data_IF_482509162295
#
_entry.id   IF_482509162295
#
_cell.length_a   1.000
_cell.length_b   1.000
_cell.length_c   1.000
_cell.angle_alpha   90.00
_cell.angle_beta   90.00
_cell.angle_gamma   90.00
#
_symmetry.space_group_name_H-M   'P 1'
#
loop_
_entity.id
_entity.type
_entity.pdbx_description
1 polymer ?
#
# COMPACT_ATOMS: atom_id res chain seq x y z
N UNK A 1 -22.80 7.85 -15.83
CA UNK A 1 -22.16 6.67 -15.83
C UNK A 1 -21.85 6.18 -14.49
N UNK A 2 -22.47 5.30 -14.26
CA UNK A 2 -21.83 4.67 -12.73
C UNK A 2 -20.37 4.69 -12.46
N UNK A 3 -19.03 4.90 -11.67
CA UNK A 3 -18.07 5.01 -11.23
C UNK A 3 -17.53 3.73 -11.26
N UNK A 4 -16.50 3.03 -11.74
CA UNK A 4 -15.71 1.68 -12.02
C UNK A 4 -16.21 0.49 -10.48
N UNK A 5 -15.73 2.24 -9.45
CA UNK A 5 -15.97 1.05 -7.54
C UNK A 5 -17.81 2.16 -6.98
N UNK A 6 -18.66 1.91 -7.67
CA UNK A 6 -19.72 2.57 -7.88
C UNK A 6 -20.19 1.79 -6.20
N UNK A 7 -20.62 2.26 -4.85
CA UNK A 7 -20.90 1.97 -3.93
C UNK A 7 -20.18 0.93 -3.46
N UNK A 8 -18.66 0.62 -3.49
CA UNK A 8 -17.71 0.19 -2.86
C UNK A 8 -17.48 1.10 -1.49
N UNK A 9 -17.26 0.08 -0.42
CA UNK A 9 -17.05 0.72 0.78
C UNK A 9 -15.46 0.69 1.21
N UNK A 10 -14.68 1.04 0.69
CA UNK A 10 -12.86 1.10 1.21
C UNK A 10 -12.51 2.00 2.30
N UNK A 11 -11.40 1.17 2.73
CA UNK A 11 -10.44 1.67 3.69
C UNK A 11 -8.98 1.69 2.68
N UNK A 12 -8.92 2.94 3.16
CA UNK A 12 -6.67 3.04 2.46
C UNK A 12 -6.25 3.18 3.87
N UNK A 13 -5.25 2.41 4.62
CA UNK A 13 -4.10 2.66 5.38
C UNK A 13 -2.91 3.74 4.40
N UNK A 14 -2.48 4.57 5.68
CA UNK A 14 -1.44 5.48 5.05
C UNK A 14 -1.70 6.80 3.64
N UNK A 15 -3.05 6.61 4.10
CA UNK A 15 -3.76 7.46 3.04
C UNK A 15 -3.85 8.84 3.13
N UNK A 16 -3.00 9.04 3.80
CA UNK A 16 -2.92 10.74 4.05
C UNK A 16 -2.21 11.59 3.05
N UNK A 17 -0.86 10.86 2.29
CA UNK A 17 -0.04 11.20 1.37
C UNK A 17 0.65 10.04 0.53
N UNK A 18 1.60 10.64 -0.57
CA UNK A 18 2.07 9.58 -1.58
C UNK A 18 1.20 8.59 -2.09
N UNK A 19 1.29 7.42 -2.80
CA UNK A 19 0.48 6.25 -3.29
C UNK A 19 -1.13 6.58 -2.30
N UNK A 20 -1.56 6.28 -1.23
CA UNK A 20 -2.37 5.76 -0.70
C UNK A 20 -3.26 7.03 -0.67
N UNK A 21 -2.62 8.37 -0.65
CA UNK A 21 -3.24 9.60 -0.62
C UNK A 21 -4.15 9.59 -2.32
N UNK A 22 -3.23 9.32 -3.21
CA UNK A 22 -3.51 8.76 -4.81
C UNK A 22 -4.87 8.00 -4.87
N UNK A 23 -4.36 6.96 -4.47
CA UNK A 23 -5.56 5.73 -4.22
C UNK A 23 -6.94 5.97 -3.41
N UNK A 24 -6.91 6.79 -2.52
CA UNK A 24 -8.18 7.39 -2.08
C UNK A 24 -8.71 8.00 -2.67
N UNK A 25 -8.34 9.27 -3.43
CA UNK A 25 -8.89 9.98 -4.24
C UNK A 25 -9.72 9.09 -5.44
N UNK A 26 -8.73 8.31 -5.65
CA UNK A 26 -8.93 7.58 -7.19
C UNK A 26 -10.01 6.69 -7.15
N UNK A 27 -10.31 6.61 -5.60
CA UNK A 27 -11.45 5.09 -4.98
C UNK A 27 -12.52 5.68 -5.14
N UNK A 28 -12.44 7.66 -4.50
CA UNK A 28 -13.63 8.58 -4.55
C UNK A 28 -14.36 8.89 -6.08
N UNK A 29 -13.02 9.16 -6.64
CA UNK A 29 -13.56 9.45 -7.88
C UNK A 29 -14.13 8.46 -8.87
N UNK A 30 -13.97 6.88 -8.52
CA UNK A 30 -14.70 5.97 -9.11
C UNK A 30 -16.05 5.51 -8.69
N UNK A 31 -16.30 6.19 -7.48
CA UNK A 31 -17.51 6.37 -6.75
C UNK A 31 -17.99 5.43 -5.78
N UNK A 32 -16.60 4.68 -5.10
CA UNK A 32 -16.25 4.39 -3.56
C UNK A 32 -16.72 5.70 -2.41
N UNK A 33 -17.19 4.90 -1.74
CA UNK A 33 -16.76 5.71 -0.08
C UNK A 33 -15.57 5.22 0.57
N UNK A 34 -14.95 5.77 0.99
CA UNK A 34 -13.34 5.40 1.57
C UNK A 34 -13.30 5.97 2.84
N UNK A 35 -12.95 5.01 3.68
CA UNK A 35 -12.14 5.80 5.18
C UNK A 35 -11.01 5.58 4.69
N UNK A 36 -9.82 6.37 5.67
CA UNK A 36 -8.45 7.33 5.27
C UNK A 36 -7.94 6.83 6.39
N UNK A 37 -7.18 6.27 6.58
CA UNK A 37 -6.83 5.81 8.12
C UNK A 37 -4.96 6.23 7.61
N UNK A 38 -4.48 6.80 8.75
CA UNK A 38 -3.03 7.54 8.85
C UNK A 38 -2.75 7.95 10.30
N UNK A 39 -1.31 8.51 10.56
CA UNK A 39 -0.90 9.42 11.59
C UNK A 39 -0.72 11.07 11.28
N UNK A 40 -1.23 11.36 10.64
CA UNK A 40 -0.80 12.74 9.81
C UNK A 40 -2.41 13.02 9.50
N UNK A 41 -2.91 13.56 10.69
CA UNK A 41 -4.08 14.27 10.76
C UNK A 41 -4.50 15.54 9.95
N UNK A 42 -3.26 16.51 9.97
CA UNK A 42 -3.03 17.76 8.97
C UNK A 42 -3.42 17.63 7.79
N UNK A 43 -2.57 16.36 6.87
CA UNK A 43 -2.73 15.47 5.85
C UNK A 43 -3.91 14.83 5.47
N UNK A 44 -4.73 14.68 6.25
CA UNK A 44 -5.67 13.34 6.17
C UNK A 44 -6.89 14.29 5.97
N UNK A 45 -7.32 15.72 6.93
CA UNK A 45 -8.56 16.10 7.00
C UNK A 45 -7.92 17.11 5.74
N UNK A 46 -7.09 17.45 5.09
CA UNK A 46 -7.03 18.62 4.20
C UNK A 46 -7.74 17.44 3.01
N UNK A 47 -6.94 16.13 2.83
CA UNK A 47 -7.33 15.43 1.79
C UNK A 47 -8.97 15.29 1.93
N UNK A 48 -9.57 14.59 2.75
CA UNK A 48 -10.75 14.95 2.94
C UNK A 48 -11.93 15.87 3.00
N UNK A 49 -11.22 17.25 3.68
CA UNK A 49 -11.54 18.45 2.96
C UNK A 49 -11.85 18.56 1.23
N UNK A 50 -11.21 17.73 0.69
CA UNK A 50 -10.55 18.41 -0.81
C UNK A 50 -11.76 17.00 -1.54
N UNK A 51 -12.28 16.29 -0.86
CA UNK A 51 -13.04 15.43 -1.70
C UNK A 51 -14.45 15.86 -1.33
N UNK A 52 -15.42 14.91 -2.56
CA UNK A 52 -16.79 15.00 -2.56
C UNK A 52 -17.69 14.54 -0.78
N UNK A 53 -18.26 15.44 -0.91
CA UNK A 53 -19.16 15.26 0.87
C UNK A 53 -19.70 14.21 0.89
N UNK A 54 -19.36 13.61 2.08
CA UNK A 54 -19.83 11.79 2.47
C UNK A 54 -19.18 10.76 0.96
N UNK A 55 -18.54 11.37 0.68
CA UNK A 55 -17.48 9.96 -0.07
C UNK A 55 -16.78 9.63 1.00
N UNK A 56 -15.61 10.24 1.53
CA UNK A 56 -15.03 10.23 2.60
C UNK A 56 -14.95 10.88 3.49
N UNK A 57 -14.33 9.99 4.57
CA UNK A 57 -13.68 10.27 6.45
C UNK A 57 -12.14 10.04 6.58
N UNK A 58 -11.42 10.52 7.54
CA UNK A 58 -10.33 10.52 8.04
C UNK A 58 -10.63 10.26 9.20
N UNK A 59 -9.73 9.39 9.40
CA UNK A 59 -9.63 8.82 10.96
C UNK A 59 -7.99 8.83 11.81
N UNK A 60 -7.38 9.24 12.50
CA UNK A 60 -6.32 8.89 13.07
C UNK A 60 -6.13 7.33 13.45
N UNK A 61 -5.15 6.75 12.80
CA UNK A 61 -4.84 5.47 13.33
C UNK A 61 -3.23 5.17 12.84
N UNK A 62 -2.67 4.76 14.43
CA UNK A 62 -1.26 4.14 14.10
C UNK A 62 -1.74 2.69 13.67
N UNK A 63 -1.21 2.28 12.57
CA UNK A 63 -1.40 0.79 12.58
C UNK A 63 -0.38 -0.76 13.00
N UNK A 64 0.28 -0.08 13.72
CA UNK A 64 1.20 -0.57 14.79
C UNK A 64 0.67 -0.77 15.84
N UNK A 65 -0.89 -0.25 16.57
CA UNK A 65 -1.59 -0.19 17.84
C UNK A 65 -2.85 -1.04 17.13
N UNK A 66 -2.81 -2.17 17.99
CA UNK A 66 -3.82 -2.98 17.66
C UNK A 66 -5.38 -2.39 17.88
N UNK A 67 -5.57 -1.80 19.25
CA UNK A 67 -6.46 -0.92 19.98
C UNK A 67 -6.98 -0.13 18.60
N UNK A 68 -6.15 0.62 18.25
CA UNK A 68 -6.50 1.61 17.40
C UNK A 68 -7.04 1.17 16.22
N UNK A 69 -6.25 0.36 15.30
CA UNK A 69 -6.36 -0.52 14.35
C UNK A 69 -8.01 -1.05 14.90
N UNK A 70 -8.21 -1.56 15.56
CA UNK A 70 -9.89 -2.48 16.12
C UNK A 70 -11.14 -1.26 16.18
N UNK A 71 -10.63 -0.45 16.33
CA UNK A 71 -11.63 1.17 17.01
C UNK A 71 -11.73 1.75 15.65
N UNK A 72 -10.62 1.72 14.82
CA UNK A 72 -11.03 2.33 13.23
C UNK A 72 -11.72 1.68 12.57
N UNK A 73 -11.68 0.31 12.42
CA UNK A 73 -12.26 -0.87 11.58
C UNK A 73 -13.78 -1.29 11.69
N UNK A 74 -13.92 -0.76 13.06
CA UNK A 74 -15.01 -0.92 13.86
C UNK A 74 -16.36 0.49 13.23
N UNK A 75 -15.03 1.64 13.22
CA UNK A 75 -16.27 2.96 13.01
C UNK A 75 -16.12 2.55 11.53
N UNK A 76 -15.39 2.16 10.31
CA UNK A 76 -15.57 1.78 8.98
C UNK A 76 -16.68 1.05 9.12
N UNK A 77 -16.72 0.24 9.34
CA UNK A 77 -18.02 -1.33 9.37
C UNK A 77 -19.60 -0.20 9.79
N UNK A 78 -19.43 0.41 11.06
CA UNK A 78 -20.77 1.49 11.64
C UNK A 78 -21.15 2.18 10.08
N UNK A 79 -19.90 3.34 9.70
CA UNK A 79 -19.90 4.60 8.62
C UNK A 79 -20.24 4.05 7.19
N UNK A 80 -19.58 2.83 6.83
CA UNK A 80 -19.58 2.36 5.68
C UNK A 80 -20.98 1.33 5.53
N UNK A 81 -21.33 0.47 6.62
CA UNK A 81 -21.87 -0.51 6.50
C UNK A 81 -21.88 -1.70 5.91
N UNK A 82 -20.40 -1.96 6.13
CA UNK A 82 -19.64 -3.30 5.53
C UNK A 82 -18.20 -2.47 4.65
N UNK A 83 -16.98 -3.95 4.59
CA UNK A 83 -16.37 -3.63 3.78
C UNK A 83 -16.08 -4.12 2.47
N UNK A 84 -15.75 -3.75 1.28
CA UNK A 84 -15.43 -4.78 0.34
C UNK A 84 -14.07 -4.59 -0.17
N UNK A 85 -13.20 -3.88 -0.03
CA UNK A 85 -11.76 -3.48 -0.21
C UNK A 85 -11.03 -2.92 1.21
N UNK A 86 -9.79 -3.14 1.26
CA UNK A 86 -8.72 -2.88 2.18
C UNK A 86 -7.66 -2.33 1.15
N UNK A 87 -7.18 -1.64 0.82
CA UNK A 87 -6.10 -1.23 0.56
C UNK A 87 -5.13 -0.69 1.61
N UNK A 88 -3.87 -1.70 1.97
CA UNK A 88 -2.63 -1.32 2.89
C UNK A 88 -1.47 -0.69 2.44
N UNK A 89 -1.33 0.73 2.42
CA UNK A 89 -0.14 1.75 1.75
C UNK A 89 0.58 1.94 3.16
N UNK A 90 -0.21 1.77 3.96
CA UNK A 90 0.86 2.37 5.07
C UNK A 90 2.11 1.57 5.32
N UNK A 91 3.40 3.15 5.43
CA UNK A 91 4.84 1.68 5.63
C UNK A 91 5.37 3.17 5.74
N UNK A 92 6.54 2.64 6.24
CA UNK A 92 8.05 3.32 6.40
C UNK A 92 9.42 2.67 6.05
N UNK A 93 10.83 3.49 5.31
CA UNK A 93 11.59 3.27 5.33
C UNK A 93 12.59 3.61 6.25
N UNK A 94 13.76 3.29 6.30
CA UNK A 94 14.64 3.39 7.15
C UNK A 94 16.08 3.55 6.12
N UNK A 95 16.50 3.74 5.25
CA UNK A 95 17.64 4.12 4.37
C UNK A 95 18.94 4.08 4.67
N UNK A 96 19.93 3.58 4.66
CA UNK A 96 21.14 4.22 5.03
C UNK A 96 22.08 3.33 6.18
N UNK A 97 21.02 1.94 6.23
CA UNK A 97 21.95 0.77 6.88
C UNK A 97 22.48 -0.09 6.03
N UNK A 98 23.65 -0.84 6.58
CA UNK A 98 23.92 -1.80 6.31
C UNK A 98 23.71 -3.07 6.91
N UNK A 99 23.67 -4.09 6.84
CA UNK A 99 22.95 -5.37 7.77
C UNK A 99 23.88 -5.15 9.07
N UNK A 100 25.66 -4.77 9.01
CA UNK A 100 26.38 -5.30 10.30
C UNK A 100 25.96 -4.03 11.01
N UNK A 101 25.41 -2.61 10.60
CA UNK A 101 25.66 -1.27 11.21
C UNK A 101 24.45 -1.32 11.59
N UNK A 102 22.86 -2.08 11.55
CA UNK A 102 21.42 -1.52 11.29
C UNK A 102 20.94 -1.73 13.23
N UNK A 103 20.62 -0.50 13.72
CA UNK A 103 20.04 -0.98 15.53
C UNK A 103 19.32 -1.60 15.20
N UNK A 104 19.14 -2.06 16.29
CA UNK A 104 17.90 -3.04 16.92
C UNK A 104 16.57 -2.34 16.85
N UNK A 105 16.15 -1.55 17.28
CA UNK A 105 15.32 -0.38 17.24
C UNK A 105 15.06 0.59 15.91
N UNK A 106 15.70 0.32 14.94
CA UNK A 106 14.93 0.65 13.87
C UNK A 106 15.02 -0.83 12.94
N UNK A 107 15.37 -1.70 13.26
CA UNK A 107 14.53 -3.14 12.50
C UNK A 107 13.35 -3.08 13.51
N UNK A 108 13.04 -3.19 14.67
CA UNK A 108 12.21 -2.93 15.18
C UNK A 108 10.79 -2.58 14.18
N UNK A 109 11.72 -1.03 14.50
CA UNK A 109 10.48 -0.03 13.93
C UNK A 109 9.84 -0.13 12.73
N UNK A 110 10.94 -1.03 11.57
CA UNK A 110 10.60 -0.74 10.45
C UNK A 110 9.51 -2.23 10.22
N UNK A 111 9.86 -3.37 11.18
CA UNK A 111 8.74 -4.50 10.94
C UNK A 111 8.16 -4.17 11.89
N UNK A 112 7.71 -3.38 12.87
CA UNK A 112 6.02 -2.90 13.26
C UNK A 112 5.42 -2.81 12.76
N UNK A 113 6.01 -1.33 11.53
CA UNK A 113 4.85 -0.41 11.02
C UNK A 113 4.84 -1.61 9.58
N UNK A 114 5.62 -2.03 8.95
CA UNK A 114 5.44 -2.70 7.30
C UNK A 114 4.63 -3.95 7.79
N UNK A 115 5.79 -4.93 8.49
CA UNK A 115 4.88 -6.40 8.76
C UNK A 115 4.34 -6.37 9.92
N UNK A 116 3.96 -6.22 10.89
CA UNK A 116 2.80 -5.83 12.21
C UNK A 116 1.02 -5.44 11.40
N UNK A 117 1.64 -4.06 11.13
CA UNK A 117 1.06 -3.41 10.55
C UNK A 117 -0.10 -3.82 9.41
N UNK A 118 0.45 -4.62 8.41
CA UNK A 118 0.14 -4.97 7.72
C UNK A 118 -0.98 -6.22 8.08
N UNK A 119 -0.69 -7.38 9.28
CA UNK A 119 -1.16 -7.93 9.48
C UNK A 119 -2.19 -7.48 10.70
N UNK A 120 -2.20 -6.78 11.53
CA UNK A 120 -3.32 -5.90 12.13
C UNK A 120 -4.63 -5.58 11.35
N UNK A 121 -4.13 -4.92 10.04
CA UNK A 121 -5.37 -4.15 9.95
C UNK A 121 -5.37 -5.51 8.49
N UNK A 122 -5.22 -6.06 7.56
CA UNK A 122 -5.96 -7.36 6.94
C UNK A 122 -6.48 -8.16 7.73
N UNK A 123 -6.19 -8.83 9.14
CA UNK A 123 -6.64 -9.67 10.29
C UNK A 123 -8.42 -8.41 10.60
N UNK A 124 -8.41 -7.27 10.23
CA UNK A 124 -9.61 -6.26 10.92
C UNK A 124 -10.69 -6.55 9.80
N UNK A 125 -9.84 -6.54 8.62
CA UNK A 125 -10.43 -6.12 7.16
C UNK A 125 -10.97 -7.79 6.98
N UNK A 126 -10.48 -8.37 7.18
CA UNK A 126 -10.89 -10.00 6.86
C UNK A 126 -12.46 -10.15 8.23
N UNK A 127 -12.24 -9.82 9.19
CA UNK A 127 -13.62 -10.03 10.29
C UNK A 127 -14.55 -9.26 9.68
N UNK A 128 -14.15 -8.62 8.57
CA UNK A 128 -15.78 -7.44 8.25
C UNK A 128 -16.06 -8.10 6.85
N UNK A 129 -14.74 -8.76 6.06
CA UNK A 129 -15.22 -9.36 4.88
C UNK A 129 -15.97 -11.06 5.07
N UNK A 130 -15.94 -11.78 6.11
CA UNK A 130 -15.34 -13.27 5.76
C UNK A 130 -16.98 -13.61 5.41
N UNK A 131 -17.85 -12.83 5.82
CA UNK A 131 -19.51 -13.15 4.88
C UNK A 131 -19.70 -12.52 3.89
N UNK A 132 -18.98 -12.10 3.35
CA UNK A 132 -19.71 -11.42 1.81
C UNK A 132 -18.63 -11.50 1.11
N UNK A 133 -17.32 -11.80 1.65
CA UNK A 133 -16.12 -11.56 0.27
C UNK A 133 -15.69 -10.15 0.67
N UNK A 134 -14.14 -9.69 -0.17
CA UNK A 134 -13.85 -9.03 -0.61
C UNK A 134 -12.57 -8.84 -1.32
N UNK A 135 -11.65 -7.55 -0.96
CA UNK A 135 -10.19 -7.58 -1.08
C UNK A 135 -9.32 -7.45 -0.71
N UNK A 136 -8.08 -7.49 -0.56
CA UNK A 136 -7.01 -7.11 0.22
C UNK A 136 -5.78 -6.55 -0.70
N UNK A 137 -5.78 -5.28 -0.83
CA UNK A 137 -4.08 -5.56 -1.63
C UNK A 137 -3.17 -4.99 -0.63
N UNK A 138 -2.36 -5.23 -0.71
CA UNK A 138 -1.36 -5.17 0.03
C UNK A 138 0.10 -4.01 -0.68
N UNK A 139 0.71 -3.16 0.14
CA UNK A 139 1.47 -2.44 -0.94
C UNK A 139 3.50 -3.02 -0.38
N UNK A 140 3.44 -4.01 -1.67
CA UNK A 140 4.61 -5.03 -0.93
C UNK A 140 6.05 -3.81 -1.70
N UNK A 141 7.15 -4.13 -2.26
CA UNK A 141 8.36 -3.54 -2.71
C UNK A 141 8.72 -4.27 -3.31
N UNK A 142 9.90 -3.61 -4.28
CA UNK A 142 10.83 -4.68 -5.05
C UNK A 142 11.46 -5.15 -4.10
N UNK A 143 12.26 -4.51 -3.04
CA UNK A 143 12.99 -4.69 -1.65
C UNK A 143 12.08 -6.25 -1.09
N UNK A 144 11.12 -6.29 -0.31
CA UNK A 144 11.12 -7.82 -0.56
C UNK A 144 10.83 -8.77 -1.69
N UNK A 145 11.12 -8.48 -2.73
CA UNK A 145 11.43 -9.70 -3.89
C UNK A 145 12.70 -9.76 -4.23
N UNK A 146 13.84 -8.48 -3.87
CA UNK A 146 15.04 -9.23 -4.41
C UNK A 146 16.17 -8.98 -3.29
N UNK A 147 16.02 -8.01 -2.11
CA UNK A 147 16.32 -7.75 -0.99
C UNK A 147 17.09 -6.18 -1.54
N UNK A 148 17.64 -5.29 -0.88
CA UNK A 148 18.39 -4.35 -0.81
C UNK A 148 19.40 -3.89 0.07
N UNK A 149 20.82 -4.35 -0.13
CA UNK A 149 21.82 -4.05 0.80
C UNK A 149 21.87 -3.04 2.21
N UNK A 150 21.53 -1.45 1.26
CA UNK A 150 21.40 -0.25 1.83
C UNK A 150 20.22 0.05 2.80
N UNK A 151 18.98 -0.81 2.68
CA UNK A 151 17.64 -1.26 3.32
C UNK A 151 17.39 -2.48 3.77
N UNK A 152 18.15 -3.11 5.09
CA UNK A 152 17.74 -4.74 5.27
C UNK A 152 16.90 -4.58 5.73
N UNK A 153 16.28 -4.27 7.08
CA UNK A 153 15.18 -3.65 7.57
C UNK A 153 14.11 -3.77 7.14
N UNK A 154 13.96 -2.76 5.74
CA UNK A 154 12.94 -2.59 4.74
C UNK A 154 12.35 -3.74 3.95
N UNK A 155 13.67 -4.62 3.35
CA UNK A 155 13.88 -5.38 2.59
C UNK A 155 13.41 -6.62 3.73
N UNK A 156 13.49 -6.89 4.90
CA UNK A 156 13.08 -8.23 5.14
C UNK A 156 11.64 -7.65 5.48
N UNK A 157 11.36 -6.64 6.26
CA UNK A 157 9.66 -6.20 6.11
C UNK A 157 8.21 -6.52 4.95
N UNK A 158 8.94 -6.17 3.92
CA UNK A 158 8.51 -6.08 2.81
C UNK A 158 8.27 -7.23 1.98
N UNK A 159 9.47 -8.29 2.25
CA UNK A 159 9.56 -9.65 2.48
C UNK A 159 8.59 -10.31 3.04
N UNK A 160 8.17 -9.95 4.23
CA UNK A 160 7.10 -10.43 5.19
C UNK A 160 6.17 -10.20 4.55
N UNK A 161 5.45 -9.28 4.05
CA UNK A 161 4.11 -8.95 3.57
C UNK A 161 4.49 -9.40 2.14
N UNK A 162 4.55 -9.96 1.29
CA UNK A 162 4.59 -10.86 0.47
C UNK A 162 4.70 -12.68 0.86
N UNK A 163 5.28 -12.63 2.08
CA UNK A 163 4.89 -14.03 2.55
C UNK A 163 3.57 -13.99 2.83
N UNK A 164 3.23 -13.36 4.18
CA UNK A 164 2.06 -13.31 4.81
C UNK A 164 0.43 -13.02 3.10
N UNK A 165 1.01 -12.27 2.45
CA UNK A 165 -0.27 -12.03 1.17
C UNK A 165 -0.27 -13.29 0.90
N UNK A 166 0.62 -14.56 0.27
CA UNK A 166 0.16 -15.74 -0.12
C UNK A 166 -0.16 -16.31 0.96
N UNK A 167 0.08 -16.94 2.43
CA UNK A 167 -0.45 -17.47 3.30
C UNK A 167 -2.02 -17.46 3.50
N UNK A 168 -2.66 -15.70 3.63
CA UNK A 168 -3.72 -15.36 3.78
C UNK A 168 -4.45 -15.43 2.84
N UNK A 169 -4.31 -15.58 1.31
CA UNK A 169 -4.68 -15.09 0.45
C UNK A 169 -5.28 -17.10 0.20
N UNK A 170 -4.66 -18.06 0.21
CA UNK A 170 -5.17 -19.25 0.41
C UNK A 170 -5.90 -19.73 1.60
N UNK A 171 -5.78 -19.36 3.01
CA UNK A 171 -6.63 -19.17 4.14
C UNK A 171 -7.94 -18.60 3.87
N UNK A 172 -8.03 -17.61 3.59
CA UNK A 172 -9.42 -16.52 3.24
C UNK A 172 -9.96 -16.52 1.77
N UNK A 173 -9.40 -17.78 0.70
CA UNK A 173 -9.94 -17.95 -0.26
C UNK A 173 -11.62 -18.71 -0.06
N UNK A 174 -11.46 -19.56 0.81
CA UNK A 174 -13.00 -20.08 0.77
C UNK A 174 -13.88 -19.30 1.22
N UNK A 175 -13.40 -17.67 2.00
CA UNK A 175 -14.62 -16.97 2.06
C UNK A 175 -14.74 -15.71 1.07
N UNK A 176 -14.46 -16.43 -0.49
CA UNK A 176 -14.33 -15.20 -1.37
C UNK A 176 -13.57 -13.92 -1.09
N UNK A 177 -12.72 -13.77 -0.36
CA UNK A 177 -11.80 -13.20 0.10
C UNK A 177 -10.37 -12.74 -0.70
N UNK A 178 -10.11 -12.22 -1.13
CA UNK A 178 -9.02 -11.88 -2.40
C UNK A 178 -8.07 -11.24 -1.70
N UNK A 179 -6.52 -11.47 -1.67
CA UNK A 179 -5.40 -11.19 -1.13
C UNK A 179 -4.52 -11.16 -2.05
N UNK A 180 -4.03 -9.56 -2.58
CA UNK A 180 -2.75 -9.86 -3.90
C UNK A 180 -1.79 -8.73 -2.73
N UNK A 181 -0.33 -8.17 -3.47
CA UNK A 181 0.27 -7.30 -3.23
C UNK A 181 0.73 -6.54 -4.40
N UNK A 182 1.07 -5.36 -4.39
CA UNK A 182 1.58 -4.83 -5.49
C UNK A 182 3.28 -4.23 -5.29
N UNK A 183 3.99 -4.29 -5.83
CA UNK A 183 5.85 -3.88 -5.76
C UNK A 183 5.96 -2.95 -6.65
N UNK A 184 5.11 -1.54 -6.26
CA UNK A 184 5.64 -0.62 -7.26
C UNK A 184 6.79 0.17 -6.95
N UNK A 185 7.13 0.83 -8.03
CA UNK A 185 8.15 2.05 -8.15
C UNK A 185 7.86 3.01 -8.70
N UNK A 186 7.39 4.07 -8.20
CA UNK A 186 6.73 5.48 -8.34
C UNK A 186 7.50 6.54 -7.68
N UNK A 187 7.28 7.39 -8.39
CA UNK A 187 7.57 9.28 -8.23
C UNK A 187 6.20 9.11 -7.08
N UNK A 188 6.98 9.63 -5.64
CA UNK A 188 5.78 10.13 -4.77
C UNK A 188 6.85 11.12 -3.92
N UNK A 189 6.04 12.30 -3.18
CA UNK A 189 6.87 12.90 -2.67
C UNK A 189 8.06 12.72 -1.48
N UNK A 190 7.28 11.27 -1.31
CA UNK A 190 9.09 10.54 -0.99
C UNK A 190 10.27 10.64 -1.33
N UNK A 191 9.96 9.71 -2.49
CA UNK A 191 11.13 9.70 -3.52
C UNK A 191 11.97 10.95 -3.64
N UNK A 192 10.72 11.85 -4.06
CA UNK A 192 11.72 13.35 -4.21
C UNK A 192 12.16 13.56 -3.45
N UNK A 193 11.59 13.80 -2.13
CA UNK A 193 12.37 13.92 -0.78
C UNK A 193 13.50 13.88 -0.69
N UNK A 194 13.76 12.26 -1.09
CA UNK A 194 14.89 11.26 -0.67
C UNK A 194 15.60 11.93 -2.24
N UNK A 195 15.42 12.04 -3.25
CA UNK A 195 16.45 12.63 -4.32
C UNK A 195 17.00 14.23 -4.08
N UNK A 196 15.83 14.78 -3.23
CA UNK A 196 16.10 16.23 -2.73
C UNK A 196 17.73 16.58 -2.18
N UNK A 197 17.78 15.68 -1.35
CA UNK A 197 19.28 14.45 -0.55
C UNK A 197 20.25 14.60 -0.60
N UNK A 198 19.92 13.94 -2.00
CA UNK A 198 21.53 13.70 -2.82
C UNK A 198 22.29 14.96 -3.29
N UNK A 199 23.88 14.62 -3.61
CA UNK A 199 24.19 15.50 -4.14
C UNK A 199 24.08 15.62 -6.20
N UNK A 200 24.32 16.44 -6.49
CA UNK A 200 24.55 15.79 -8.04
C UNK A 200 25.12 15.06 -8.77
N UNK A 201 26.28 14.03 -8.13
CA UNK A 201 27.09 13.05 -8.33
C UNK A 201 26.07 11.80 -8.14
N UNK A 202 25.59 11.46 -7.00
CA UNK A 202 24.79 10.20 -6.82
C UNK A 202 23.68 10.23 -7.19
N UNK A 203 23.17 11.69 -7.27
CA UNK A 203 21.81 11.78 -8.45
C UNK A 203 21.61 11.41 -9.70
N UNK A 204 22.84 12.12 -10.63
CA UNK A 204 23.47 11.30 -11.72
C UNK A 204 23.33 9.88 -12.16
N UNK A 205 24.08 9.51 -11.01
CA UNK A 205 24.27 7.97 -10.76
C UNK A 205 23.40 7.26 -10.66
N UNK A 206 22.71 7.13 -10.18
CA UNK A 206 21.19 6.75 -9.46
C UNK A 206 19.93 7.05 -10.87
N UNK A 207 20.37 8.06 -11.81
CA UNK A 207 19.60 8.37 -12.79
C UNK A 207 19.75 7.51 -13.99
N UNK A 208 21.63 7.37 -13.89
CA UNK A 208 21.96 6.13 -15.19
C UNK A 208 21.51 4.54 -14.41
N UNK A 209 21.86 4.93 -13.32
CA UNK A 209 21.10 2.92 -12.44
C UNK A 209 19.41 2.60 -13.44
N UNK A 210 18.98 3.70 -13.18
CA UNK A 210 17.68 3.32 -13.36
C UNK A 210 17.09 3.35 -14.94
N UNK A 211 17.91 3.97 -15.80
CA UNK A 211 18.21 3.93 -17.13
C UNK A 211 18.63 2.24 -17.62
N UNK A 212 19.52 1.90 -17.03
CA UNK A 212 20.08 0.81 -17.17
C UNK A 212 18.93 -0.21 -16.70
N UNK A 213 18.75 -0.20 -15.54
CA UNK A 213 17.62 -1.29 -14.74
C UNK A 213 16.40 -1.27 -15.32
N UNK A 214 16.09 -0.72 -15.98
CA UNK A 214 14.44 -0.07 -16.15
C UNK A 214 14.48 -0.23 -17.48
N UNK A 215 13.52 -1.34 -18.35
CA UNK A 215 13.41 -1.26 -19.95
C UNK A 215 12.60 -0.38 -20.58
N UNK A 216 11.40 0.10 -19.24
CA UNK A 216 10.76 1.47 -19.97
C UNK A 216 11.15 2.69 -19.29
N UNK A 217 12.86 2.81 -19.85
CA UNK A 217 13.54 4.36 -19.98
C UNK A 217 13.92 4.74 -18.54
N UNK A 218 13.42 3.94 -17.12
CA UNK A 218 14.48 4.18 -16.49
C UNK A 218 13.48 5.29 -15.26
N UNK A 219 12.74 5.63 -16.18
CA UNK A 219 11.56 7.05 -15.12
C UNK A 219 10.94 5.89 -14.51
N UNK A 220 10.32 6.63 -13.06
CA UNK A 220 9.72 6.60 -12.10
C UNK A 220 8.30 6.53 -12.71
N UNK A 221 7.48 5.21 -12.27
CA UNK A 221 6.04 5.36 -12.72
C UNK A 221 5.56 6.27 -11.96
N UNK A 222 4.31 7.41 -12.70
CA UNK A 222 3.51 8.10 -12.02
C UNK A 222 1.84 7.34 -11.37
N UNK A 223 1.61 7.44 -10.40
CA UNK A 223 0.78 6.68 -9.40
C UNK A 223 -0.60 6.91 -9.70
N UNK A 224 -1.07 7.78 -10.40
CA UNK A 224 -2.65 7.88 -11.05
C UNK A 224 -2.49 6.76 -12.38
N UNK A 225 -1.71 7.20 -13.12
CA UNK A 225 -1.60 6.49 -14.74
C UNK A 225 -0.72 4.68 -14.58
N UNK A 226 -0.13 4.51 -13.97
CA UNK A 226 0.93 3.74 -13.95
C UNK A 226 0.56 2.71 -13.15
N UNK A 227 -0.32 3.30 -11.41
CA UNK A 227 -0.27 2.08 -10.93
C UNK A 227 -1.86 2.14 -10.16
N UNK A 228 -2.50 2.88 -10.11
CA UNK A 228 -3.81 2.99 -9.33
C UNK A 228 -5.22 2.17 -10.39
N UNK A 229 -4.63 2.05 -11.76
CA UNK A 229 -5.69 1.28 -12.64
C UNK A 229 -5.84 -0.05 -12.67
N UNK A 230 -4.47 -0.43 -11.61
CA UNK A 230 -4.41 -2.03 -10.96
C UNK A 230 -5.19 -2.10 -10.14
N UNK A 231 -4.43 -0.89 -9.09
CA UNK A 231 -5.08 -1.40 -7.68
C UNK A 231 -6.93 -0.94 -8.13
N UNK A 232 -6.81 -0.45 -8.90
CA UNK A 232 -8.46 -0.24 -9.18
C UNK A 232 -9.19 -1.46 -9.66
N UNK A 233 -8.60 -2.53 -10.23
CA UNK A 233 -8.86 -3.69 -11.00
C UNK A 233 -8.53 -4.91 -10.09
N UNK A 234 -7.56 -5.14 -8.67
CA UNK A 234 -7.58 -5.57 -7.94
C UNK A 234 -8.67 -5.12 -7.14
N UNK A 235 -9.10 -4.64 -6.69
CA UNK A 235 -10.06 -3.87 -5.85
C UNK A 235 -11.31 -4.21 -5.98
N UNK A 236 -11.55 -4.38 -7.81
CA UNK A 236 -13.22 -4.29 -8.01
C UNK A 236 -13.19 -5.22 -8.63
N UNK A 237 -14.04 -5.58 -9.27
CA UNK A 237 -14.72 -7.03 -9.78
C UNK A 237 -14.13 -7.55 -10.28
N UNK A 238 -13.28 -7.08 -11.39
CA UNK A 238 -12.27 -7.71 -12.34
C UNK A 238 -10.88 -8.22 -11.64
N UNK A 239 -10.62 -8.23 -10.38
CA UNK A 239 -9.84 -8.67 -9.97
C UNK A 239 -10.25 -10.37 -8.82
N UNK A 240 -11.68 -10.22 -9.10
CA UNK A 240 -11.86 -10.98 -8.47
C UNK A 240 -11.46 -12.48 -8.32
N UNK A 241 -11.12 -13.07 -9.26
CA UNK A 241 -9.83 -14.20 -9.94
C UNK A 241 -8.48 -14.40 -9.69
N UNK A 242 -8.12 -13.40 -8.92
CA UNK A 242 -6.89 -12.94 -8.87
C UNK A 242 -6.55 -12.98 -7.44
N UNK A 243 -5.78 -14.03 -6.82
CA UNK A 243 -5.49 -14.13 -5.26
C UNK A 243 -3.77 -14.36 -5.09
N UNK A 244 -3.24 -14.31 -3.93
CA UNK A 244 -2.12 -14.55 -3.51
C UNK A 244 -0.48 -14.20 -4.85
N UNK A 245 -1.27 -13.18 -5.31
CA UNK A 245 -0.08 -12.81 -6.37
C UNK A 245 0.53 -11.22 -5.82
N UNK A 246 1.86 -11.36 -6.53
CA UNK A 246 2.57 -10.03 -6.81
C UNK A 246 2.89 -9.42 -8.05
N UNK A 247 1.89 -8.60 -8.07
CA UNK A 247 2.35 -7.31 -9.24
C UNK A 247 3.36 -6.56 -9.28
N UNK A 248 4.42 -6.97 -10.13
CA UNK A 248 5.43 -5.24 -10.28
C UNK A 248 5.00 -4.43 -10.76
N UNK A 249 5.36 -3.67 -10.36
CA UNK A 249 4.23 -2.08 -11.54
C UNK A 249 5.92 -1.31 -11.14
N UNK A 250 7.24 -1.45 -12.12
CA UNK A 250 8.22 -0.84 -11.85
C UNK A 250 8.84 -1.09 -13.28
N UNK A 251 8.36 -0.79 -14.17
CA UNK A 251 9.04 -0.31 -15.66
C UNK A 251 10.02 -1.34 -16.13
N UNK A 252 9.47 -2.92 -15.41
CA UNK A 252 10.27 -3.86 -15.94
C UNK A 252 11.82 -4.81 -15.30
N UNK A 253 11.80 -3.90 -13.97
CA UNK A 253 13.04 -3.77 -13.17
C UNK A 253 12.88 -5.44 -12.37
N UNK A 254 11.86 -5.81 -12.46
CA UNK A 254 12.16 -7.24 -11.93
C UNK A 254 10.94 -8.17 -12.85
N UNK A 255 11.04 -9.00 -13.24
CA UNK A 255 10.57 -9.99 -13.96
C UNK A 255 10.41 -11.09 -13.21
N UNK A 256 8.65 -11.59 -12.99
CA UNK A 256 8.65 -12.18 -12.12
C UNK A 256 7.94 -13.51 -12.70
N UNK A 257 8.70 -15.05 -12.26
CA UNK A 257 8.17 -16.08 -13.03
C UNK A 257 9.39 -16.32 -14.00
N UNK A 258 10.28 -15.79 -13.98
CA UNK A 258 11.30 -16.61 -15.05
C UNK A 258 12.65 -17.35 -14.27
#
# INVERSE_FOLDING_TARGET
MSGELAGYRTIVTGGARGIGAVVARGFVEAGARALILDKRDDLGEALVASLPAHMARYRHCDVTDSAQVTAAFEEAARWLGGLDTLVHSAGMDKPGYTPEDLPEEVFDLVLSVNAKGTYLTNQAAFRLMKEKGGAIVNMGSLAGIRGMPDRPAYSAAKGAVLAWTRAVATAWGPYDVTVNAIAPTMGTDVAERYLAQLDSEERRQLEEDRKRLSPLGGRLGKVEQDLLPLVRLLAGPGGRYMTGQTFAVDGGRTMLGS
#
